data_IF_844893602797
#
_entry.id   IF_844893602797
#
_cell.length_a   1.000
_cell.length_b   1.000
_cell.length_c   1.000
_cell.angle_alpha   90.00
_cell.angle_beta   90.00
_cell.angle_gamma   90.00
#
_symmetry.space_group_name_H-M   'P 1'
#
loop_
_entity.id
_entity.type
_entity.pdbx_description
1 polymer ?
#
# COMPACT_ATOMS: atom_id res chain seq x y z
N UNK A 1 -48.01 34.07 3.17
CA UNK A 1 -47.14 32.98 2.64
C UNK A 1 -46.43 32.52 4.32
N UNK A 2 -47.22 31.22 4.77
CA UNK A 2 -47.82 30.33 4.47
C UNK A 2 -46.28 29.37 3.38
N UNK A 3 -45.48 28.21 3.91
CA UNK A 3 -45.70 27.24 5.00
C UNK A 3 -44.49 26.96 5.95
N UNK A 4 -45.30 26.32 6.92
CA UNK A 4 -44.16 25.79 7.41
C UNK A 4 -44.43 24.53 7.20
N UNK A 5 -42.99 23.64 7.24
CA UNK A 5 -43.13 21.82 7.56
C UNK A 5 -41.35 21.63 7.54
N UNK A 6 -41.31 21.11 8.98
CA UNK A 6 -41.61 19.92 10.15
C UNK A 6 -40.92 18.16 9.75
N UNK A 7 -40.51 17.72 10.87
CA UNK A 7 -40.03 16.34 11.41
C UNK A 7 -38.53 16.23 11.01
N UNK A 8 -37.44 15.85 11.82
CA UNK A 8 -37.57 14.97 12.91
C UNK A 8 -36.85 13.69 12.52
N UNK A 9 -36.27 13.58 12.75
CA UNK A 9 -36.02 11.79 13.67
C UNK A 9 -35.01 11.87 14.64
N UNK A 10 -35.02 11.49 15.14
CA UNK A 10 -34.76 10.95 16.73
C UNK A 10 -33.98 9.50 16.58
N UNK A 11 -32.73 8.95 17.14
CA UNK A 11 -32.80 7.79 17.19
C UNK A 11 -30.98 7.37 17.18
N UNK A 12 -30.53 7.33 18.61
CA UNK A 12 -30.42 5.97 19.20
C UNK A 12 -29.48 5.40 18.93
N UNK A 13 -28.00 5.44 19.38
CA UNK A 13 -28.42 4.66 20.80
C UNK A 13 -26.65 5.07 20.79
N UNK A 14 -26.39 5.53 22.80
CA UNK A 14 -24.82 5.30 23.37
C UNK A 14 -24.67 3.97 23.17
N UNK A 15 -23.26 3.57 22.95
CA UNK A 15 -22.63 2.50 23.11
C UNK A 15 -21.54 2.56 24.76
N UNK A 16 -22.33 1.76 25.25
CA UNK A 16 -22.05 2.11 27.10
C UNK A 16 -20.27 1.28 27.07
N UNK A 17 -19.88 1.56 27.92
CA UNK A 17 -18.07 1.55 28.17
C UNK A 17 -18.34 -0.17 28.91
N UNK A 18 -18.84 -1.32 28.11
CA UNK A 18 -19.31 -2.62 28.79
C UNK A 18 -18.30 -3.72 28.31
N UNK A 19 -17.40 -3.18 27.10
CA UNK A 19 -16.90 -4.10 26.15
C UNK A 19 -14.88 -4.02 25.96
N UNK A 20 -14.50 -3.38 27.42
CA UNK A 20 -12.86 -3.20 27.66
C UNK A 20 -12.69 -4.06 28.91
N UNK A 21 -13.81 -5.35 29.00
CA UNK A 21 -13.17 -6.29 30.22
C UNK A 21 -13.48 -7.96 30.01
N UNK A 22 -12.25 -8.44 29.36
CA UNK A 22 -11.83 -9.38 30.01
C UNK A 22 -11.04 -10.40 28.83
N UNK A 23 -9.69 -10.03 29.09
CA UNK A 23 -8.82 -11.24 28.35
C UNK A 23 -7.78 -11.46 29.15
N UNK A 24 -8.00 -11.48 30.70
CA UNK A 24 -6.67 -11.48 31.55
C UNK A 24 -6.84 -12.90 32.31
N UNK A 25 -5.91 -13.72 32.70
CA UNK A 25 -5.68 -14.72 33.45
C UNK A 25 -6.13 -16.15 32.97
N UNK A 26 -5.62 -17.28 33.08
CA UNK A 26 -4.80 -18.64 33.51
C UNK A 26 -4.71 -19.35 33.24
N UNK A 27 -3.12 -19.80 33.74
CA UNK A 27 -2.59 -21.02 33.26
C UNK A 27 -3.08 -22.12 33.44
N UNK A 28 -2.23 -23.55 32.98
CA UNK A 28 -2.21 -24.90 33.46
C UNK A 28 -3.23 -25.81 34.65
N UNK A 29 -3.46 -26.88 34.29
CA UNK A 29 -3.31 -28.31 35.29
C UNK A 29 -4.28 -29.16 35.22
N UNK A 30 -4.00 -30.14 34.52
CA UNK A 30 -4.86 -31.55 35.09
C UNK A 30 -5.92 -31.69 36.17
N UNK A 31 -7.05 -32.83 35.48
CA UNK A 31 -7.01 -34.27 36.19
C UNK A 31 -8.07 -34.79 35.83
N UNK A 32 -8.36 -35.80 35.11
CA UNK A 32 -9.37 -36.74 35.21
C UNK A 32 -9.61 -37.18 36.82
N UNK A 33 -10.96 -37.65 37.11
CA UNK A 33 -10.80 -39.02 36.97
C UNK A 33 -12.55 -39.38 36.60
N UNK A 34 -12.83 -40.56 36.44
CA UNK A 34 -14.12 -41.29 35.78
C UNK A 34 -15.13 -41.54 36.63
N UNK A 35 -16.38 -41.50 36.22
CA UNK A 35 -17.47 -42.46 36.81
C UNK A 35 -18.89 -41.94 36.00
N UNK A 36 -19.12 -43.56 35.47
CA UNK A 36 -20.58 -43.58 34.92
C UNK A 36 -21.42 -44.50 35.89
N UNK A 37 -22.73 -44.65 35.60
CA UNK A 37 -23.90 -44.00 34.04
C UNK A 37 -25.14 -43.68 35.64
N UNK A 38 -26.20 -42.83 35.01
CA UNK A 38 -27.57 -43.45 34.82
C UNK A 38 -28.22 -41.82 34.45
N UNK A 39 -29.53 -41.63 33.87
CA UNK A 39 -30.37 -41.19 33.63
C UNK A 39 -30.79 -40.38 32.79
N UNK A 40 -31.42 -40.77 31.62
CA UNK A 40 -32.03 -39.63 30.58
C UNK A 40 -32.55 -38.42 30.93
N UNK A 41 -32.48 -36.96 30.58
CA UNK A 41 -33.25 -36.28 30.31
C UNK A 41 -32.48 -35.53 28.74
N UNK A 42 -33.51 -34.35 28.36
CA UNK A 42 -33.57 -34.56 27.06
C UNK A 42 -32.06 -33.76 26.32
N UNK A 43 -32.19 -34.19 25.26
CA UNK A 43 -31.08 -33.68 23.78
C UNK A 43 -31.23 -32.09 24.16
N UNK A 44 -29.88 -31.55 24.61
CA UNK A 44 -29.85 -29.99 24.08
C UNK A 44 -30.09 -29.48 22.93
N UNK A 45 -31.09 -29.17 22.59
CA UNK A 45 -32.00 -28.52 21.20
C UNK A 45 -30.88 -28.01 20.35
N UNK A 46 -30.57 -28.22 19.62
CA UNK A 46 -29.03 -27.75 18.93
C UNK A 46 -29.32 -26.86 18.74
N UNK A 47 -28.25 -25.23 18.54
CA UNK A 47 -28.21 -24.20 18.05
C UNK A 47 -28.66 -24.34 16.74
N UNK A 48 -30.00 -23.73 16.99
CA UNK A 48 -30.27 -23.40 15.00
C UNK A 48 -29.15 -22.58 14.71
N UNK A 49 -29.00 -22.88 13.40
CA UNK A 49 -28.13 -22.76 12.37
C UNK A 49 -28.71 -20.85 12.18
N UNK A 50 -28.12 -20.42 12.64
CA UNK A 50 -28.51 -19.30 11.79
C UNK A 50 -27.79 -19.15 10.33
N UNK A 51 -28.87 -19.45 9.40
CA UNK A 51 -29.00 -19.74 7.93
C UNK A 51 -27.90 -18.36 7.54
N UNK A 52 -26.71 -18.83 7.36
CA UNK A 52 -25.21 -18.03 6.62
C UNK A 52 -26.11 -17.71 5.35
N UNK A 53 -26.71 -16.23 5.27
CA UNK A 53 -26.20 -15.53 3.82
C UNK A 53 -25.36 -15.85 2.88
N UNK A 54 -25.72 -16.21 1.84
CA UNK A 54 -24.84 -16.01 0.71
C UNK A 54 -24.06 -15.45 0.43
N UNK A 55 -22.94 -15.54 0.92
CA UNK A 55 -21.57 -14.08 0.67
C UNK A 55 -21.29 -13.91 -0.98
N UNK A 56 -21.52 -13.27 -1.78
CA UNK A 56 -21.22 -13.14 -2.95
C UNK A 56 -19.40 -12.92 -2.83
N UNK A 57 -18.47 -13.66 -2.95
CA UNK A 57 -16.85 -13.77 -3.05
C UNK A 57 -16.26 -13.28 -4.08
N UNK A 58 -17.13 -12.89 -5.26
CA UNK A 58 -16.28 -12.18 -6.57
C UNK A 58 -17.04 -10.97 -6.19
N UNK A 59 -17.69 -9.98 -5.72
CA UNK A 59 -18.16 -9.07 -5.36
C UNK A 59 -17.32 -8.49 -4.11
N UNK A 60 -16.67 -9.09 -3.07
CA UNK A 60 -15.80 -9.01 -2.39
C UNK A 60 -14.59 -8.73 -2.65
N UNK A 61 -13.95 -9.93 -3.73
CA UNK A 61 -12.69 -9.65 -4.21
C UNK A 61 -12.66 -8.53 -5.03
N UNK A 62 -13.62 -7.91 -5.56
CA UNK A 62 -13.54 -6.92 -7.02
C UNK A 62 -13.23 -5.46 -5.92
N UNK A 63 -14.00 -5.28 -4.65
CA UNK A 63 -14.08 -4.64 -3.73
C UNK A 63 -12.83 -3.73 -3.26
N UNK A 64 -12.24 -5.54 -2.53
CA UNK A 64 -10.56 -6.07 -1.89
C UNK A 64 -9.93 -5.32 -2.81
N UNK A 65 -9.97 -5.33 -4.20
CA UNK A 65 -8.86 -4.77 -5.25
C UNK A 65 -9.19 -3.59 -5.86
N UNK A 66 -10.38 -2.96 -5.87
CA UNK A 66 -10.29 -1.37 -5.78
C UNK A 66 -9.78 -0.63 -4.33
N UNK A 67 -10.45 -0.82 -3.23
CA UNK A 67 -9.44 0.11 -2.08
C UNK A 67 -8.17 -0.67 -2.02
N UNK A 68 -7.66 -1.32 -2.58
CA UNK A 68 -5.82 -1.74 -2.76
C UNK A 68 -5.96 -0.71 -3.84
N UNK A 69 -6.26 -0.79 -4.69
CA UNK A 69 -5.72 0.52 -6.15
C UNK A 69 -5.81 1.87 -5.41
N UNK A 70 -7.07 2.39 -4.15
CA UNK A 70 -7.10 3.48 -3.67
C UNK A 70 -6.28 3.47 -2.85
N UNK A 71 -5.69 3.01 -1.66
CA UNK A 71 -4.85 3.33 -1.20
C UNK A 71 -3.48 3.48 -1.35
N UNK A 72 -2.96 2.64 -2.48
CA UNK A 72 -1.93 2.69 -3.20
C UNK A 72 -1.86 4.21 -3.80
N UNK A 73 -2.91 4.29 -5.02
CA UNK A 73 -2.93 5.88 -5.35
C UNK A 73 -2.82 7.03 -4.16
N UNK A 74 -3.37 7.05 -3.29
CA UNK A 74 -3.36 8.08 -1.76
C UNK A 74 -2.19 7.98 -1.57
N UNK A 75 -1.27 6.95 -1.01
CA UNK A 75 -0.09 6.95 -0.45
C UNK A 75 0.96 7.94 -1.58
N UNK A 76 1.03 6.78 -2.83
CA UNK A 76 2.00 7.50 -4.16
C UNK A 76 1.54 8.86 -4.47
N UNK A 77 0.46 9.33 -4.13
CA UNK A 77 -0.03 10.96 -4.49
C UNK A 77 -0.10 11.89 -3.29
N UNK A 78 0.22 11.32 -2.16
CA UNK A 78 0.41 11.90 -0.74
C UNK A 78 1.04 13.22 -0.96
N UNK A 79 0.99 14.38 -0.52
CA UNK A 79 2.10 15.46 -0.52
C UNK A 79 3.23 15.38 -0.01
N UNK A 80 3.58 14.47 1.55
CA UNK A 80 4.58 14.37 2.00
C UNK A 80 5.44 13.47 0.93
N UNK A 81 5.16 12.20 -0.02
CA UNK A 81 5.65 11.87 -0.90
C UNK A 81 7.15 12.54 -1.84
N UNK A 82 6.67 13.70 -2.17
CA UNK A 82 6.77 14.91 -2.74
C UNK A 82 9.12 15.11 -2.00
N UNK A 83 9.71 14.43 -2.83
CA UNK A 83 11.02 14.33 -2.48
C UNK A 83 11.22 13.01 -1.41
N UNK A 84 10.57 12.37 -1.50
CA UNK A 84 10.21 10.73 -0.58
C UNK A 84 9.86 9.73 -1.71
N UNK A 85 9.94 9.68 -3.07
CA UNK A 85 8.75 8.67 -3.95
C UNK A 85 9.73 7.72 -3.73
N UNK A 86 10.45 6.91 -3.39
CA UNK A 86 11.42 5.43 -3.18
C UNK A 86 10.75 4.73 -2.07
N UNK A 87 10.41 5.88 -0.99
CA UNK A 87 9.76 5.28 0.25
C UNK A 87 8.22 5.28 -0.09
N UNK A 88 7.66 6.08 -0.35
CA UNK A 88 6.35 6.27 -0.95
C UNK A 88 5.40 4.92 -1.59
N UNK A 89 6.67 4.58 -2.29
CA UNK A 89 6.27 3.27 -3.31
C UNK A 89 7.13 2.18 -2.46
N UNK A 90 7.81 1.90 -1.44
CA UNK A 90 7.88 0.83 -0.93
C UNK A 90 6.65 1.14 0.24
N UNK A 91 6.28 1.55 0.65
CA UNK A 91 4.90 1.64 1.53
C UNK A 91 3.77 0.88 0.80
N UNK A 92 3.60 1.70 -0.15
CA UNK A 92 2.54 1.33 -1.16
C UNK A 92 2.29 -0.11 -1.36
N UNK A 93 3.38 -0.48 -2.03
CA UNK A 93 3.68 -2.02 -2.37
C UNK A 93 3.88 -3.53 -2.03
N UNK A 94 4.70 -2.29 -0.50
CA UNK A 94 5.69 -3.95 0.56
C UNK A 94 4.68 -3.86 1.58
N UNK A 95 3.39 -2.93 1.91
CA UNK A 95 3.40 -2.95 3.57
C UNK A 95 1.63 -2.70 2.86
N UNK A 96 0.64 -3.40 4.08
CA UNK A 96 -0.78 -2.92 3.86
C UNK A 96 -0.78 -1.66 4.91
N UNK A 97 -0.35 -1.03 5.06
CA UNK A 97 -0.90 0.52 5.85
C UNK A 97 -1.57 1.43 5.26
N UNK A 98 -2.46 1.87 5.93
CA UNK A 98 -3.80 2.81 5.82
C UNK A 98 -3.06 4.47 5.58
N UNK A 99 -3.39 4.85 4.02
CA UNK A 99 -2.64 6.10 3.54
C UNK A 99 -2.38 7.29 4.41
N UNK A 100 -3.05 7.31 5.13
CA UNK A 100 -2.41 8.02 6.68
C UNK A 100 -1.83 7.40 7.71
N UNK A 101 -1.60 6.56 8.09
CA UNK A 101 -0.17 5.93 8.45
C UNK A 101 0.96 6.06 7.76
N UNK A 102 0.89 6.03 6.21
CA UNK A 102 2.00 6.03 5.52
C UNK A 102 2.47 7.90 6.05
N UNK A 103 0.98 8.40 5.58
CA UNK A 103 1.59 9.84 5.29
C UNK A 103 2.26 10.32 6.47
N UNK A 104 2.19 9.90 7.64
CA UNK A 104 2.50 10.18 9.25
C UNK A 104 3.75 9.79 8.80
N UNK A 105 4.00 8.38 8.22
CA UNK A 105 6.14 7.94 8.56
C UNK A 105 6.82 8.59 7.28
N UNK A 106 5.75 9.07 6.07
CA UNK A 106 6.55 9.78 5.17
C UNK A 106 7.40 11.76 5.61
N UNK A 107 6.19 11.87 6.61
CA UNK A 107 6.38 13.12 7.18
C UNK A 107 7.53 12.94 7.95
N UNK A 108 8.09 11.80 8.60
CA UNK A 108 9.29 12.00 9.34
C UNK A 108 10.18 11.37 8.88
N UNK A 109 10.27 11.51 7.29
CA UNK A 109 11.34 10.52 7.15
C UNK A 109 12.30 11.58 6.34
N UNK A 110 13.48 11.49 6.00
CA UNK A 110 14.23 12.21 5.68
C UNK A 110 14.36 12.52 3.49
N UNK A 111 14.61 13.61 3.35
CA UNK A 111 14.10 14.25 1.43
C UNK A 111 14.91 13.14 0.77
N UNK A 112 15.05 12.26 -0.11
CA UNK A 112 15.70 12.07 -0.83
C UNK A 112 16.76 13.05 -1.29
N UNK A 113 17.90 12.92 -1.15
CA UNK A 113 19.04 13.93 -1.39
C UNK A 113 19.43 13.14 -3.17
N UNK A 114 19.35 14.54 -4.12
CA UNK A 114 19.72 14.33 -5.41
C UNK A 114 21.15 13.51 -5.17
N UNK A 115 21.58 12.18 -5.54
CA UNK A 115 22.73 11.49 -5.81
C UNK A 115 23.93 12.40 -6.81
N UNK A 116 24.80 12.74 -6.00
CA UNK A 116 25.74 14.22 -6.26
C UNK A 116 26.14 12.81 -7.95
N UNK A 117 26.36 13.51 -9.11
CA UNK A 117 26.60 13.53 -10.40
C UNK A 117 28.19 12.40 -9.91
N UNK A 118 28.03 10.94 -10.19
CA UNK A 118 29.29 10.42 -9.57
C UNK A 118 29.91 10.35 -11.10
N UNK A 119 31.00 11.28 -11.11
CA UNK A 119 32.53 10.99 -11.82
C UNK A 119 32.95 9.39 -11.48
N UNK A 120 33.58 8.71 -12.67
CA UNK A 120 34.40 7.60 -12.37
C UNK A 120 35.29 7.67 -11.90
N UNK A 121 35.83 8.74 -10.86
CA UNK A 121 37.37 8.87 -9.91
C UNK A 121 36.92 9.17 -8.65
N UNK A 122 35.03 9.55 -8.47
CA UNK A 122 34.57 9.42 -7.34
C UNK A 122 34.76 10.83 -6.91
N UNK A 123 35.70 11.82 -6.98
CA UNK A 123 36.44 13.11 -6.48
C UNK A 123 35.46 14.16 -7.26
N UNK A 124 34.88 15.32 -6.29
CA UNK A 124 34.75 16.21 -6.76
C UNK A 124 36.19 17.27 -6.77
N UNK A 125 36.98 16.67 -7.51
CA UNK A 125 37.83 17.42 -7.88
C UNK A 125 37.58 18.24 -8.90
N UNK A 126 38.11 19.12 -9.03
CA UNK A 126 38.34 20.56 -10.41
C UNK A 126 39.33 19.55 -11.40
N UNK A 127 38.86 19.53 -12.57
CA UNK A 127 39.20 18.35 -13.56
C UNK A 127 40.57 18.60 -13.99
N UNK A 128 41.92 18.12 -13.95
CA UNK A 128 42.97 18.78 -14.13
C UNK A 128 43.20 19.04 -15.96
N UNK A 129 43.27 20.05 -16.72
CA UNK A 129 42.87 19.96 -18.13
C UNK A 129 44.25 19.00 -18.40
N UNK A 130 43.62 17.96 -18.71
CA UNK A 130 44.04 16.69 -19.41
C UNK A 130 44.12 17.18 -20.95
N UNK A 131 44.42 17.59 -21.30
CA UNK A 131 44.49 17.18 -22.96
C UNK A 131 44.63 16.15 -23.65
N UNK A 132 43.64 15.92 -24.29
CA UNK A 132 43.55 14.11 -24.84
C UNK A 132 45.27 14.55 -25.77
N UNK A 133 45.99 14.05 -25.84
CA UNK A 133 47.33 13.55 -25.82
C UNK A 133 46.88 11.68 -26.64
N UNK A 134 45.87 11.62 -28.10
CA UNK A 134 46.11 10.91 -28.36
C UNK A 134 44.43 10.97 -29.25
N UNK A 135 44.06 11.21 -30.63
CA UNK A 135 43.33 11.80 -31.30
C UNK A 135 42.21 10.94 -31.44
N UNK A 136 41.01 11.69 -31.65
CA UNK A 136 39.97 10.80 -32.29
C UNK A 136 38.66 11.68 -31.93
N UNK A 137 38.58 12.51 -32.70
CA UNK A 137 37.59 13.90 -32.97
C UNK A 137 36.21 13.37 -33.10
N UNK A 138 35.58 12.61 -31.90
CA UNK A 138 34.22 11.76 -31.85
C UNK A 138 33.24 12.53 -30.57
N UNK A 139 33.46 13.03 -30.28
CA UNK A 139 32.12 13.89 -29.22
C UNK A 139 31.20 14.95 -29.82
N UNK A 140 31.48 15.29 -31.16
CA UNK A 140 30.20 15.89 -32.42
C UNK A 140 29.07 15.30 -32.84
N UNK A 141 29.40 14.22 -32.40
CA UNK A 141 27.92 13.26 -33.52
C UNK A 141 27.46 11.56 -32.49
N UNK A 142 27.46 11.69 -31.66
CA UNK A 142 27.19 10.54 -30.84
C UNK A 142 25.65 10.27 -30.88
N UNK A 143 25.14 11.74 -30.53
CA UNK A 143 23.77 11.88 -30.51
C UNK A 143 23.17 11.62 -31.99
N UNK A 144 23.84 13.03 -32.57
CA UNK A 144 23.65 13.02 -34.08
C UNK A 144 23.08 11.11 -35.33
N UNK A 145 24.32 10.54 -34.94
CA UNK A 145 24.63 8.90 -35.21
C UNK A 145 23.26 7.95 -34.79
N UNK A 146 23.14 8.31 -33.21
CA UNK A 146 21.87 7.52 -32.56
C UNK A 146 20.80 7.88 -33.68
N UNK A 147 20.92 9.45 -33.26
CA UNK A 147 19.72 9.80 -33.82
C UNK A 147 19.01 9.56 -35.90
N UNK A 148 20.19 9.23 -36.35
CA UNK A 148 19.78 8.54 -37.70
C UNK A 148 19.88 7.68 -37.80
N UNK A 149 20.50 6.38 -36.83
CA UNK A 149 19.94 5.41 -36.84
C UNK A 149 18.64 4.62 -36.41
N UNK A 150 17.89 5.40 -35.59
CA UNK A 150 16.74 5.63 -35.35
C UNK A 150 15.82 5.60 -36.48
N UNK A 151 16.06 6.82 -37.53
CA UNK A 151 14.74 7.13 -38.30
C UNK A 151 15.59 6.06 -39.76
N UNK A 152 16.68 5.23 -39.66
CA UNK A 152 17.01 4.58 -40.56
C UNK A 152 16.27 3.16 -40.53
N UNK A 153 16.17 2.75 -39.05
CA UNK A 153 15.04 1.25 -38.34
C UNK A 153 13.81 1.68 -38.71
N UNK A 154 13.07 3.14 -38.52
CA UNK A 154 12.22 3.24 -38.46
C UNK A 154 11.41 3.69 -40.24
N UNK A 155 12.47 3.78 -40.94
CA UNK A 155 12.08 3.96 -42.53
C UNK A 155 12.13 2.43 -43.16
N UNK A 156 12.98 1.78 -42.67
CA UNK A 156 13.20 -0.23 -42.56
C UNK A 156 11.94 -0.61 -42.47
N UNK A 157 11.21 -0.22 -41.18
CA UNK A 157 9.78 -1.23 -40.79
C UNK A 157 8.71 -1.11 -41.64
N UNK A 158 8.60 0.27 -42.25
CA UNK A 158 7.93 1.20 -43.36
C UNK A 158 7.66 0.81 -44.31
N UNK A 159 8.64 0.27 -44.90
CA UNK A 159 8.55 -0.44 -46.21
C UNK A 159 8.59 -1.72 -46.40
N UNK A 160 8.12 -2.61 -45.43
CA UNK A 160 7.50 -4.16 -45.29
C UNK A 160 5.83 -3.92 -45.25
#
# INVERSE_FOLDING_TARGET
MSLLTNAAVTAAGSVSPAALAAAAAVAEGGAAPAAAPAAAAPAPAAPASTAQQPVDLSAVRAEARAAERDRIKAIVTHPEAEGRAAMAQHLAFSTDLAADTAGGLLATAPKAEAAPVRTLTGANVPQPNIAPQGGGNEHGDAKAGLSAAVQAQVKANKRT
#
